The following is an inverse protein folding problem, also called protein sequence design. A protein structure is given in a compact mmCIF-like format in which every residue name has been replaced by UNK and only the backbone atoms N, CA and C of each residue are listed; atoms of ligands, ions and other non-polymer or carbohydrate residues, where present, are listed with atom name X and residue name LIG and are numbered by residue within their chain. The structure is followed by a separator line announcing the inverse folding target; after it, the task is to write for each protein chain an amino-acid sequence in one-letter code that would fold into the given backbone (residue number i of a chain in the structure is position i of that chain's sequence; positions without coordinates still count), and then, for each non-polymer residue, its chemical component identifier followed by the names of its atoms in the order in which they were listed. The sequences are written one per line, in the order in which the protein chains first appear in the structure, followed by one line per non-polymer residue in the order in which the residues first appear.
data_IF_773981995044
#
_entry.id   IF_773981995044
#
_cell.length_a   1.000
_cell.length_b   1.000
_cell.length_c   1.000
_cell.angle_alpha   90.00
_cell.angle_beta   90.00
_cell.angle_gamma   90.00
#
_symmetry.space_group_name_H-M   'P 1'
#
loop_
_entity.id
_entity.type
_entity.pdbx_description
1 polymer ?
#
# COMPACT_ATOMS: atom_id res chain seq x y z
N UNK A 1 -1.58 12.13 5.81
CA UNK A 1 -1.59 10.26 5.03
C UNK A 1 -2.30 9.99 3.94
N UNK A 2 -3.37 10.63 3.60
CA UNK A 2 -3.85 9.70 1.67
C UNK A 2 -2.63 10.54 1.05
N UNK A 3 -2.47 9.85 -0.07
CA UNK A 3 -2.15 10.37 -1.56
C UNK A 3 -3.48 10.48 -2.51
N UNK A 4 -3.27 11.33 -3.29
CA UNK A 4 -4.65 12.42 -3.98
C UNK A 4 -4.40 12.51 -5.25
N UNK A 5 -3.00 13.17 -5.61
CA UNK A 5 -2.96 13.80 -6.69
C UNK A 5 -2.26 12.92 -7.75
N UNK A 6 -2.73 13.01 -8.99
CA UNK A 6 -2.57 12.00 -10.12
C UNK A 6 -1.30 12.20 -10.41
N UNK A 7 -0.40 13.28 -10.30
CA UNK A 7 0.90 13.19 -10.27
C UNK A 7 1.75 12.41 -8.82
N UNK A 8 0.98 12.37 -8.12
CA UNK A 8 1.99 11.56 -7.06
C UNK A 8 1.88 9.94 -7.40
N UNK A 9 0.39 9.73 -7.91
CA UNK A 9 0.56 8.18 -8.38
C UNK A 9 1.74 8.11 -9.47
N UNK A 10 1.76 9.01 -10.67
CA UNK A 10 2.55 9.03 -11.18
C UNK A 10 3.89 8.68 -11.00
N UNK A 11 4.63 9.32 -9.75
CA UNK A 11 5.82 9.64 -9.55
C UNK A 11 5.85 8.53 -9.32
N UNK A 12 4.94 7.75 -7.79
CA UNK A 12 5.41 6.32 -7.48
C UNK A 12 5.34 4.93 -8.59
N UNK A 13 4.48 4.91 -9.26
CA UNK A 13 4.68 4.58 -10.46
C UNK A 13 6.29 4.26 -11.44
N UNK A 14 6.42 5.27 -11.55
CA UNK A 14 7.96 5.74 -12.07
C UNK A 14 9.07 5.79 -10.94
N UNK A 15 9.29 6.20 -10.16
CA UNK A 15 10.04 5.72 -9.23
C UNK A 15 10.37 4.58 -8.27
N UNK A 16 9.29 4.23 -7.76
CA UNK A 16 8.82 3.35 -6.47
C UNK A 16 9.32 2.32 -6.78
N UNK A 17 9.67 0.93 -5.86
CA UNK A 17 10.06 -0.36 -5.90
C UNK A 17 8.61 -0.97 -5.49
N UNK A 18 8.67 -2.10 -6.68
CA UNK A 18 7.82 -3.07 -6.68
C UNK A 18 7.75 -4.13 -5.65
N UNK A 19 6.82 -4.43 -5.06
CA UNK A 19 6.69 -5.91 -4.93
C UNK A 19 5.01 -6.63 -5.36
N UNK A 20 5.13 -7.60 -5.65
CA UNK A 20 4.28 -8.33 -6.48
C UNK A 20 3.41 -9.90 -5.68
N UNK A 21 2.73 -9.47 -4.64
CA UNK A 21 2.06 -10.41 -3.67
C UNK A 21 1.30 -11.41 -4.64
N UNK A 22 0.75 -12.27 -4.10
CA UNK A 22 -0.52 -13.32 -4.26
C UNK A 22 -1.64 -12.39 -3.98
N UNK A 23 -1.61 -11.57 -2.73
CA UNK A 23 -3.02 -10.96 -2.51
C UNK A 23 -3.08 -9.45 -2.74
N UNK A 24 -1.85 -8.73 -2.86
CA UNK A 24 -1.86 -7.50 -3.48
C UNK A 24 -0.68 -6.93 -4.24
N UNK A 25 -0.82 -6.12 -4.58
CA UNK A 25 0.89 -5.30 -4.90
C UNK A 25 0.84 -4.23 -4.37
N UNK A 26 2.28 -3.90 -3.93
CA UNK A 26 2.60 -2.80 -3.72
C UNK A 26 3.91 -2.16 -4.27
N UNK A 27 3.87 -1.00 -4.19
CA UNK A 27 4.65 -0.09 -5.10
C UNK A 27 5.19 0.77 -3.78
N UNK A 28 6.36 1.71 -3.50
CA UNK A 28 6.55 2.45 -2.17
C UNK A 28 7.72 2.96 -3.48
N UNK A 29 7.74 4.61 -3.47
CA UNK A 29 8.68 5.62 -3.41
C UNK A 29 8.88 6.12 -2.31
N UNK A 30 10.41 6.19 -1.76
CA UNK A 30 10.77 7.28 -0.71
C UNK A 30 11.76 8.28 -1.31
N UNK A 31 11.97 9.21 -0.60
CA UNK A 31 12.99 10.28 -0.29
C UNK A 31 13.26 10.67 1.02
N UNK A 32 14.79 10.98 0.83
CA UNK A 32 15.47 10.66 2.43
C UNK A 32 15.50 11.96 2.75
N UNK A 33 15.35 12.81 1.83
CA UNK A 33 14.92 14.52 2.26
C UNK A 33 13.78 14.62 2.89
N UNK A 34 12.54 13.53 2.51
CA UNK A 34 11.24 14.67 2.90
C UNK A 34 10.63 13.53 4.07
N UNK A 35 10.91 14.88 4.77
CA UNK A 35 10.49 14.17 6.29
C UNK A 35 8.88 14.68 6.64
N UNK A 36 8.28 14.39 5.40
CA UNK A 36 6.44 14.68 5.73
C UNK A 36 5.96 12.47 6.00
N UNK A 37 4.56 12.53 6.78
CA UNK A 37 4.24 11.45 7.18
C UNK A 37 3.83 11.19 6.60
N UNK A 38 4.21 9.63 6.07
CA UNK A 38 4.34 8.81 5.34
C UNK A 38 2.47 8.72 4.45
N UNK A 39 2.89 8.85 2.97
CA UNK A 39 0.99 8.92 2.11
C UNK A 39 0.64 7.19 1.42
N UNK A 40 -0.65 7.07 2.10
CA UNK A 40 -0.87 5.89 1.37
C UNK A 40 -2.30 6.31 0.21
N UNK A 41 -1.75 5.28 -1.00
CA UNK A 41 -2.95 5.37 -2.09
C UNK A 41 -3.50 3.79 -2.45
N UNK A 42 -4.73 3.69 -2.42
CA UNK A 42 -4.79 2.66 -2.84
C UNK A 42 -5.58 2.58 -3.99
N UNK A 43 -5.29 1.97 -5.03
CA UNK A 43 -6.01 1.61 -6.30
C UNK A 43 -6.61 0.00 -6.19
N UNK A 44 -8.39 0.53 -6.06
CA UNK A 44 -9.09 -1.36 -6.82
C UNK A 44 -9.73 -1.09 -7.95
N UNK A 45 -9.82 -1.57 -8.61
CA UNK A 45 -10.38 -2.38 -10.27
C UNK A 45 -11.64 -2.64 -10.39
N UNK A 46 -12.23 -2.33 -11.64
CA UNK A 46 -13.61 -3.08 -11.11
C UNK A 46 -13.49 -4.61 -11.50
N UNK A 47 -12.27 -5.03 -11.56
CA UNK A 47 -12.50 -6.74 -11.44
C UNK A 47 -12.00 -7.04 -10.41
N UNK A 48 -11.87 -6.23 -9.33
CA UNK A 48 -12.02 -6.68 -7.81
C UNK A 48 -13.38 -6.99 -7.50
N UNK A 49 -13.97 -6.85 -8.21
CA UNK A 49 -16.24 -7.22 -7.72
C UNK A 49 -16.72 -5.80 -7.62
N UNK A 50 -17.61 -6.59 -6.43
CA UNK A 50 -18.64 -5.77 -6.03
C UNK A 50 -18.22 -4.12 -5.00
N UNK A 51 -19.07 -3.43 -5.04
CA UNK A 51 -18.26 -2.25 -4.24
C UNK A 51 -18.13 -2.26 -2.81
N UNK A 52 -18.56 -3.13 -2.11
CA UNK A 52 -18.58 -3.61 -0.32
C UNK A 52 -17.55 -4.14 -0.36
N UNK A 53 -16.86 -5.10 -1.36
CA UNK A 53 -15.71 -5.45 -1.12
C UNK A 53 -14.60 -4.91 -1.74
N UNK A 54 -14.43 -3.90 -2.65
CA UNK A 54 -13.65 -2.93 -2.82
C UNK A 54 -13.69 -1.48 -1.61
N UNK A 55 -14.57 -1.68 -1.03
CA UNK A 55 -14.59 -1.07 0.26
C UNK A 55 -14.24 -1.46 1.43
N UNK A 56 -14.23 -2.96 1.93
CA UNK A 56 -14.00 -3.73 2.45
C UNK A 56 -12.43 -3.80 2.56
N UNK A 57 -11.75 -3.82 1.20
CA UNK A 57 -10.10 -4.50 0.91
C UNK A 57 -9.55 -2.64 1.18
N UNK A 58 -10.16 -1.63 0.48
CA UNK A 58 -9.30 -0.18 1.61
C UNK A 58 -9.66 0.40 2.55
N UNK A 59 -10.52 -0.37 3.29
CA UNK A 59 -10.61 -0.48 4.73
C UNK A 59 -9.31 -1.13 5.33
N UNK A 60 -9.21 -2.14 5.76
CA UNK A 60 -8.28 -3.35 6.06
C UNK A 60 -6.97 -2.68 5.15
N UNK A 61 -6.31 -2.42 4.11
CA UNK A 61 -5.19 -1.51 3.96
C UNK A 61 -4.87 -0.29 4.87
N UNK A 62 -6.08 0.46 4.91
CA UNK A 62 -6.09 2.19 5.63
C UNK A 62 -5.96 1.55 7.61
N UNK A 63 -6.30 0.52 7.73
CA UNK A 63 -6.28 0.47 9.11
C UNK A 63 -4.56 -0.22 9.17
N UNK A 64 -4.37 -0.74 8.70
CA UNK A 64 -2.87 -1.55 8.68
C UNK A 64 -1.82 -0.69 8.72
N UNK A 65 -2.25 0.14 7.66
CA UNK A 65 -1.22 0.86 7.45
C UNK A 65 -1.06 2.16 8.59
N UNK A 66 -2.08 2.69 9.32
CA UNK A 66 -2.28 3.36 10.15
C UNK A 66 -1.88 2.78 11.36
N UNK A 67 -2.17 1.80 11.82
CA UNK A 67 -1.75 0.94 13.05
C UNK A 67 -0.06 0.92 12.95
N UNK A 68 0.37 0.91 11.54
CA UNK A 68 2.03 0.59 11.35
C UNK A 68 2.33 1.70 10.96
N UNK A 69 2.32 2.70 10.77
CA UNK A 69 2.79 3.83 9.75
C UNK A 69 4.28 4.56 10.22
N UNK A 70 4.65 3.95 11.40
CA UNK A 70 6.18 3.73 11.36
C UNK A 70 7.05 3.12 10.66
N UNK A 71 6.70 2.07 10.51
CA UNK A 71 6.79 0.89 9.47
C UNK A 71 7.22 1.38 8.20
N UNK A 72 6.86 2.55 7.97
CA UNK A 72 6.91 2.96 6.51
C UNK A 72 8.06 4.34 6.61
N UNK A 73 9.13 4.55 5.76
CA UNK A 73 10.02 5.43 5.77
C UNK A 73 9.24 6.83 5.12
N UNK A 74 10.04 7.87 6.60
CA UNK A 74 9.58 9.40 6.53
C UNK A 74 9.40 9.91 4.90
N UNK A 75 8.59 10.27 4.79
CA UNK A 75 8.26 11.14 2.74
C UNK A 75 8.15 9.56 1.74
N UNK A 76 7.38 8.91 2.42
CA UNK A 76 7.56 7.59 1.48
C UNK A 76 5.77 8.09 1.28
N UNK A 77 5.49 7.42 0.03
CA UNK A 77 4.52 7.62 -1.32
C UNK A 77 4.05 5.86 -1.00
N UNK A 78 3.26 5.47 -0.96
CA UNK A 78 3.04 3.42 -0.54
C UNK A 78 1.56 3.61 -1.87
N UNK A 79 1.64 3.13 -2.55
CA UNK A 79 0.79 2.60 -3.61
C UNK A 79 0.08 1.12 -3.50
N UNK A 80 -1.15 1.07 -2.89
CA UNK A 80 -1.32 -0.84 -3.03
C UNK A 80 -2.71 -1.00 -4.11
N UNK A 81 -2.12 -1.98 -4.74
CA UNK A 81 -3.23 -2.46 -5.27
C UNK A 81 -3.68 -3.99 -4.82
N UNK A 82 -4.84 -3.96 -4.31
CA UNK A 82 -5.62 -5.25 -3.59
C UNK A 82 -6.07 -6.24 -4.68
N UNK A 83 -5.93 -7.46 -4.59
CA UNK A 83 -5.99 -8.64 -5.05
C UNK A 83 -7.23 -9.27 -4.51
N UNK A 84 -8.47 -9.63 -4.78
CA UNK A 84 -9.92 -10.38 -4.41
C UNK A 84 -9.19 -11.28 -3.15
N UNK A 85 -7.86 -12.23 -3.59
CA UNK A 85 -7.85 -13.33 -2.58
C UNK A 85 -7.46 -13.00 -1.33
N UNK A 86 -7.17 -11.55 -1.34
CA UNK A 86 -6.78 -10.80 0.02
C UNK A 86 -7.81 -10.85 1.02
N UNK A 87 -9.41 -10.98 1.15
CA UNK A 87 -10.27 -11.40 1.08
C UNK A 87 -10.81 -12.51 2.19
N UNK A 88 -9.68 -13.19 1.55
CA UNK A 88 -10.01 -14.79 2.13
C UNK A 88 -8.67 -14.54 2.86
N UNK A 89 -8.09 -14.17 3.64
CA UNK A 89 -7.12 -14.15 4.56
C UNK A 89 -7.17 -13.43 6.01
N UNK A 90 -7.01 -13.59 6.82
CA UNK A 90 -7.13 -12.84 8.33
C UNK A 90 -6.57 -11.42 8.23
N UNK A 91 -6.98 -11.27 9.24
CA UNK A 91 -6.65 -8.97 9.29
C UNK A 91 -4.55 -9.23 9.55
N UNK A 92 -4.37 -10.26 10.62
CA UNK A 92 -2.87 -10.47 10.96
C UNK A 92 -2.41 -11.20 10.01
N UNK A 93 -2.87 -11.78 9.32
CA UNK A 93 -1.88 -12.66 8.42
C UNK A 93 -1.65 -11.61 6.97
N UNK A 94 -2.76 -10.62 6.46
CA UNK A 94 -2.41 -9.46 5.59
C UNK A 94 -1.37 -8.43 6.61
N UNK A 95 -1.49 -8.34 7.63
CA UNK A 95 -0.63 -6.85 8.45
C UNK A 95 1.11 -7.77 8.12
N UNK A 96 1.35 -9.07 8.51
CA UNK A 96 2.55 -9.65 8.33
C UNK A 96 3.06 -9.39 7.05
N UNK A 97 1.96 -9.90 6.11
CA UNK A 97 2.26 -9.76 4.63
C UNK A 97 2.91 -8.22 4.12
N UNK A 98 1.99 -7.27 4.50
CA UNK A 98 2.44 -5.95 4.18
C UNK A 98 3.66 -5.71 5.06
N UNK A 99 4.14 -5.85 6.33
CA UNK A 99 5.06 -5.41 6.85
C UNK A 99 6.39 -6.17 6.21
N UNK A 100 6.80 -7.16 6.03
CA UNK A 100 7.21 -8.03 5.06
C UNK A 100 7.84 -7.38 3.78
N UNK A 101 6.53 -7.46 3.18
CA UNK A 101 6.96 -6.17 1.63
C UNK A 101 7.65 -5.10 2.03
N UNK A 102 7.11 -4.23 2.70
CA UNK A 102 7.64 -3.07 2.90
C UNK A 102 9.16 -3.16 3.78
N UNK A 103 9.58 -3.82 4.81
CA UNK A 103 10.71 -4.15 4.93
C UNK A 103 11.58 -4.71 3.74
N UNK A 104 11.60 -5.72 2.73
CA UNK A 104 11.82 -5.87 1.59
C UNK A 104 11.92 -5.23 1.09
N UNK A 105 11.15 -3.88 0.85
CA UNK A 105 11.14 -2.96 -0.20
C UNK A 105 12.28 -1.65 -0.02
N UNK A 106 12.08 -1.26 1.59
CA UNK A 106 13.27 -0.23 2.20
C UNK A 106 14.91 -0.95 1.59
N UNK A 107 14.86 -2.34 1.84
CA UNK A 107 16.10 -2.94 1.96
C UNK A 107 16.72 -2.89 0.83
N UNK A 108 16.52 -2.62 -0.42
CA UNK A 108 16.66 -2.92 -1.86
C UNK A 108 16.93 -1.40 -2.53
#
# INVERSE_FOLDING_TARGET
MRLRKSWEFKSVKKKGVKHMGSNFWLQIAFDNEDKQIPKLGIITSRRFGNAVNRNKSKRLIREIFRKNIKSFPMGSKSVFIPKPKMLLKSFKSIEREILAAVSNTISK
#
